data_IF_322285741965
#
_entry.id   IF_322285741965
#
_cell.length_a   1.000
_cell.length_b   1.000
_cell.length_c   1.000
_cell.angle_alpha   90.00
_cell.angle_beta   90.00
_cell.angle_gamma   90.00
#
_symmetry.space_group_name_H-M   'P 1'
#
loop_
_entity.id
_entity.type
_entity.pdbx_description
1 polymer ?
#
# COMPACT_ATOMS: atom_id res chain seq x y z
N UNK A 1 -17.05 8.83 -11.18
CA UNK A 1 -15.83 8.09 -11.32
C UNK A 1 -15.97 6.91 -10.57
N UNK A 2 -16.05 5.22 -10.81
CA UNK A 2 -16.03 4.17 -10.73
C UNK A 2 -15.44 3.63 -10.11
N UNK A 3 -14.45 3.19 -8.92
CA UNK A 3 -13.29 2.64 -8.86
C UNK A 3 -13.52 1.34 -7.88
N UNK A 4 -12.47 0.71 -8.44
CA UNK A 4 -12.49 -0.99 -7.48
C UNK A 4 -11.24 -0.79 -6.72
N UNK A 5 -10.90 -0.78 -5.47
CA UNK A 5 -10.09 -0.89 -4.74
C UNK A 5 -9.71 -2.09 -4.07
N UNK A 6 -8.62 -2.87 -3.82
CA UNK A 6 -8.64 -3.90 -3.63
C UNK A 6 -6.68 -4.33 -2.96
N UNK A 7 -6.89 -4.51 -2.10
CA UNK A 7 -5.14 -5.07 -0.60
C UNK A 7 -5.69 -6.58 -0.15
N UNK A 8 -4.86 -7.27 -0.71
CA UNK A 8 -5.03 -8.39 0.15
C UNK A 8 -3.27 -8.64 0.48
N UNK A 9 -2.22 -7.75 0.85
CA UNK A 9 -1.25 -8.09 0.90
C UNK A 9 -0.83 -8.10 2.39
N UNK A 10 -1.89 -7.48 3.62
CA UNK A 10 -2.01 -7.18 4.84
C UNK A 10 -2.30 -8.85 5.51
N UNK A 11 -3.09 -9.12 6.30
CA UNK A 11 -4.06 -9.80 6.95
C UNK A 11 -5.28 -10.25 6.99
N UNK A 12 -5.90 -9.26 5.89
CA UNK A 12 -7.48 -8.95 5.09
C UNK A 12 -7.40 -9.20 4.11
N UNK A 13 -8.40 -9.79 3.40
CA UNK A 13 -8.47 -8.86 2.59
C UNK A 13 -9.06 -7.91 2.58
N UNK A 14 -9.28 -6.67 1.99
CA UNK A 14 -10.42 -5.47 1.93
C UNK A 14 -10.39 -5.32 0.60
N UNK A 15 -11.64 -4.82 0.41
CA UNK A 15 -11.87 -3.96 -0.42
C UNK A 15 -13.17 -3.02 -0.45
N UNK A 16 -12.58 -2.31 -1.54
CA UNK A 16 -13.95 -0.82 -1.45
C UNK A 16 -14.21 -0.49 -2.83
N UNK A 17 -15.42 -0.19 -2.63
CA UNK A 17 -15.94 -0.03 -4.54
C UNK A 17 -16.39 1.54 -3.90
N UNK A 18 -15.83 2.27 -4.97
CA UNK A 18 -16.21 4.01 -5.50
C UNK A 18 -17.37 3.80 -6.38
N UNK A 19 -18.87 4.19 -6.06
CA UNK A 19 -19.21 4.90 -6.84
C UNK A 19 -19.86 6.14 -7.29
N UNK A 20 -19.55 7.04 -7.88
CA UNK A 20 -19.72 8.50 -7.81
C UNK A 20 -18.78 9.24 -6.71
N UNK A 21 -20.09 9.27 -5.31
CA UNK A 21 -19.57 9.66 -4.86
C UNK A 21 -19.84 9.24 -3.06
N UNK A 22 -20.21 7.71 -3.49
CA UNK A 22 -20.60 7.27 -2.25
C UNK A 22 -19.40 5.71 -2.27
N UNK A 23 -19.09 5.32 -1.44
CA UNK A 23 -18.19 4.06 -0.63
C UNK A 23 -19.04 3.24 -0.31
N UNK A 24 -18.49 1.77 -0.46
CA UNK A 24 -18.79 0.70 0.03
C UNK A 24 -17.51 -0.22 0.69
N UNK A 25 -17.57 -0.65 1.78
CA UNK A 25 -16.54 -1.94 2.20
C UNK A 25 -17.10 -3.11 2.32
N UNK A 26 -16.00 -3.99 2.21
CA UNK A 26 -15.81 -4.87 2.06
C UNK A 26 -14.35 -5.71 3.16
N UNK A 27 -14.30 -6.71 4.56
CA UNK A 27 -13.46 -7.08 4.37
C UNK A 27 -13.41 -8.70 4.89
N UNK A 28 -12.87 -8.98 4.76
CA UNK A 28 -12.67 -10.76 5.28
C UNK A 28 -11.23 -11.01 5.98
N UNK A 29 -11.29 -11.45 7.60
CA UNK A 29 -10.05 -11.73 8.10
C UNK A 29 -9.48 -13.21 7.74
N UNK A 30 -10.10 -13.94 6.65
CA UNK A 30 -9.07 -15.02 6.40
C UNK A 30 -8.09 -15.14 5.13
N UNK A 31 -7.30 -14.81 5.67
CA UNK A 31 -6.05 -14.40 5.36
C UNK A 31 -5.15 -16.22 3.79
N UNK A 32 -5.82 -17.11 4.48
CA UNK A 32 -5.48 -18.15 3.52
C UNK A 32 -6.23 -18.29 2.60
N UNK A 33 -7.13 -17.38 2.39
CA UNK A 33 -8.62 -17.96 1.85
C UNK A 33 -8.11 -16.69 0.41
N UNK A 34 -7.60 -15.94 0.69
CA UNK A 34 -7.62 -14.99 -0.31
C UNK A 34 -7.79 -15.16 -2.01
N UNK A 35 -7.09 -16.19 -2.42
CA UNK A 35 -7.16 -16.63 -3.74
C UNK A 35 -8.61 -17.55 -3.97
N UNK A 36 -9.35 -18.01 -3.08
CA UNK A 36 -10.60 -18.64 -3.33
C UNK A 36 -12.07 -17.82 -3.19
N UNK A 37 -11.48 -16.38 -2.39
CA UNK A 37 -12.74 -15.80 -1.98
C UNK A 37 -12.86 -14.48 -2.37
N UNK A 38 -11.40 -14.21 -3.45
CA UNK A 38 -11.33 -12.51 -3.94
C UNK A 38 -12.76 -12.69 -5.12
N UNK A 39 -12.73 -13.12 -6.18
CA UNK A 39 -13.36 -13.18 -6.99
C UNK A 39 -14.88 -13.33 -6.26
N UNK A 40 -15.75 -14.12 -5.71
CA UNK A 40 -16.88 -13.70 -4.98
C UNK A 40 -17.29 -12.43 -3.56
N UNK A 41 -15.88 -12.42 -3.14
CA UNK A 41 -16.32 -11.27 -2.61
C UNK A 41 -16.72 -9.94 -3.41
N UNK A 42 -15.37 -9.31 -5.18
CA UNK A 42 -15.86 -8.91 -5.74
C UNK A 42 -17.59 -8.57 -6.07
N UNK A 43 -17.69 -10.08 -6.70
CA UNK A 43 -18.76 -10.27 -6.69
C UNK A 43 -20.24 -9.96 -5.72
N UNK A 44 -20.08 -9.99 -4.49
CA UNK A 44 -20.72 -9.82 -3.63
C UNK A 44 -21.21 -8.24 -3.59
N UNK A 45 -19.72 -7.59 -3.44
CA UNK A 45 -19.53 -6.08 -2.98
C UNK A 45 -20.62 -5.15 -4.16
N UNK A 46 -20.36 -5.61 -5.35
CA UNK A 46 -20.85 -4.90 -6.44
C UNK A 46 -22.24 -5.16 -6.53
N UNK A 47 -22.84 -6.83 -6.80
CA UNK A 47 -24.14 -7.41 -6.66
C UNK A 47 -25.41 -6.47 -5.54
N UNK A 48 -24.67 -6.43 -4.13
CA UNK A 48 -25.18 -5.66 -2.84
C UNK A 48 -25.28 -3.80 -2.92
N UNK A 49 -24.72 -3.64 -4.09
CA UNK A 49 -24.85 -2.04 -4.45
C UNK A 49 -25.16 -1.34 -5.95
N UNK A 50 -25.94 -2.83 -6.64
CA UNK A 50 -26.54 -3.53 -7.91
C UNK A 50 -25.96 -2.57 -8.81
N UNK A 51 -24.05 -2.54 -8.67
CA UNK A 51 -23.47 -2.59 -9.89
C UNK A 51 -23.15 -3.20 -10.71
N UNK A 52 -23.02 -3.25 -11.81
CA UNK A 52 -22.25 -4.26 -12.82
C UNK A 52 -20.57 -4.08 -13.04
N UNK A 53 -20.17 -5.55 -13.14
CA UNK A 53 -18.44 -4.89 -13.52
C UNK A 53 -17.99 -4.20 -14.78
N UNK A 54 -18.86 -4.22 -15.67
CA UNK A 54 -18.84 -3.35 -16.99
C UNK A 54 -18.96 -1.51 -16.44
N UNK A 55 -19.27 -1.11 -15.38
CA UNK A 55 -19.33 -0.13 -14.61
C UNK A 55 -18.27 0.58 -14.04
N UNK A 56 -17.07 -0.14 -14.16
CA UNK A 56 -15.84 0.06 -13.33
C UNK A 56 -14.95 0.60 -14.51
N UNK A 57 -14.63 2.12 -13.82
CA UNK A 57 -13.89 2.98 -14.78
C UNK A 57 -12.18 2.76 -14.49
N UNK A 58 -11.76 2.43 -13.20
CA UNK A 58 -10.55 1.90 -13.16
C UNK A 58 -10.46 1.33 -11.92
N UNK A 59 -9.08 0.36 -11.73
CA UNK A 59 -9.55 -0.28 -10.61
C UNK A 59 -7.83 -0.20 -9.91
N UNK A 60 -7.50 -0.15 -8.72
CA UNK A 60 -6.68 0.07 -7.92
C UNK A 60 -5.90 -1.08 -6.74
N UNK A 61 -4.92 -1.32 -7.02
CA UNK A 61 -4.25 -2.75 -5.63
C UNK A 61 -3.31 -2.15 -5.07
N UNK A 62 -3.30 -2.83 -3.99
CA UNK A 62 -1.84 -2.76 -2.94
C UNK A 62 -0.52 -3.61 -4.16
N UNK A 63 0.70 -3.11 -4.59
CA UNK A 63 1.19 -3.44 -5.39
C UNK A 63 2.73 -4.31 -4.16
N UNK A 64 2.69 -3.89 -3.04
CA UNK A 64 3.75 -4.08 -2.05
C UNK A 64 4.31 -3.54 -2.04
N UNK A 65 5.92 -3.34 -1.09
CA UNK A 65 6.27 -4.53 -0.32
C UNK A 65 5.36 -5.07 0.67
N UNK A 66 4.97 -6.06 0.32
CA UNK A 66 4.19 -6.63 1.57
C UNK A 66 3.81 -8.48 1.42
N UNK A 67 2.98 -9.10 1.76
CA UNK A 67 2.98 -10.74 1.47
C UNK A 67 2.97 -11.14 -0.13
N UNK A 68 4.11 -11.47 -0.04
CA UNK A 68 4.48 -12.09 -1.73
C UNK A 68 3.36 -12.99 -2.58
N UNK A 69 2.68 -13.88 -1.66
CA UNK A 69 0.94 -14.57 -2.10
C UNK A 69 -0.49 -13.30 -2.18
N UNK A 70 -0.49 -12.75 -1.10
CA UNK A 70 -1.17 -11.53 -1.25
C UNK A 70 -0.99 -10.35 -2.72
N UNK A 71 0.02 -9.92 -2.54
CA UNK A 71 0.33 -9.14 -3.84
C UNK A 71 0.04 -9.14 -5.27
N UNK A 72 0.67 -11.10 -5.19
CA UNK A 72 0.47 -11.34 -6.83
C UNK A 72 -1.43 -11.64 -6.68
N UNK A 73 -1.76 -12.21 -5.77
CA UNK A 73 -3.15 -12.56 -6.21
C UNK A 73 -3.84 -10.97 -6.35
N UNK A 74 -3.85 -9.96 -5.89
CA UNK A 74 -4.41 -8.88 -6.04
C UNK A 74 -4.02 -8.42 -7.81
N UNK A 75 -2.87 -8.47 -7.77
CA UNK A 75 -2.53 -8.21 -9.13
C UNK A 75 -3.28 -8.88 -10.28
N UNK A 76 -2.92 -10.05 -9.69
CA UNK A 76 -3.15 -10.98 -11.27
C UNK A 76 -5.33 -10.78 -11.43
N UNK A 77 -5.77 -10.84 -10.20
CA UNK A 77 -7.32 -10.51 -10.26
C UNK A 77 -7.51 -8.99 -10.99
N UNK A 78 -6.87 -7.92 -10.48
CA UNK A 78 -6.65 -6.69 -10.98
C UNK A 78 -6.65 -6.61 -12.57
N UNK A 79 -5.49 -7.12 -13.05
CA UNK A 79 -4.85 -7.26 -14.42
C UNK A 79 -6.25 -7.98 -15.29
N UNK A 80 -6.49 -9.04 -14.74
CA UNK A 80 -7.38 -9.63 -15.40
C UNK A 80 -8.72 -9.21 -15.87
N UNK A 81 -9.02 -8.94 -15.00
CA UNK A 81 -10.80 -7.13 -15.12
C UNK A 81 -10.41 -6.54 -15.79
N UNK A 82 -8.93 -6.12 -15.39
CA UNK A 82 -8.48 -4.32 -16.11
C UNK A 82 -8.44 -4.86 -18.04
N UNK A 83 -7.99 -5.51 -18.14
CA UNK A 83 -7.36 -6.28 -19.28
C UNK A 83 -8.90 -6.74 -19.86
N UNK A 84 -9.73 -7.90 -19.53
CA UNK A 84 -10.88 -7.92 -20.15
C UNK A 84 -11.87 -6.31 -20.44
N UNK A 85 -12.31 -5.39 -19.60
CA UNK A 85 -12.70 -4.32 -19.38
C UNK A 85 -12.24 -3.18 -20.51
N UNK A 86 -10.58 -3.18 -20.46
CA UNK A 86 -10.17 -2.08 -20.82
C UNK A 86 -9.90 -1.07 -20.35
N UNK A 87 -9.99 -1.30 -19.42
CA UNK A 87 -10.09 0.19 -18.09
C UNK A 87 -8.13 -0.35 -17.51
N UNK A 88 -7.99 1.28 -16.82
CA UNK A 88 -6.73 0.99 -16.53
C UNK A 88 -6.96 0.40 -14.92
N UNK A 89 -5.31 0.09 -14.74
CA UNK A 89 -5.09 -0.81 -13.39
C UNK A 89 -4.02 -0.22 -12.90
N UNK A 90 -3.71 0.57 -11.48
CA UNK A 90 -2.99 1.54 -10.84
C UNK A 90 -2.84 0.77 -9.79
N UNK A 91 -1.34 -0.06 -9.44
CA UNK A 91 -0.56 -0.26 -8.69
C UNK A 91 0.01 0.42 -7.97
N UNK A 92 -0.23 0.44 -6.40
CA UNK A 92 0.05 1.55 -5.57
C UNK A 92 1.24 0.78 -4.48
N UNK A 93 2.34 1.03 -4.24
CA UNK A 93 3.39 1.08 -3.05
C UNK A 93 2.78 1.38 -1.68
N UNK A 94 3.32 0.04 -1.42
CA UNK A 94 2.48 -0.24 0.02
C UNK A 94 3.35 1.35 1.60
N UNK A 95 4.27 1.16 0.98
CA UNK A 95 4.95 2.41 1.90
C UNK A 95 4.30 3.44 1.45
N UNK A 96 4.34 4.24 0.58
CA UNK A 96 3.50 5.56 -0.03
C UNK A 96 2.52 5.35 1.02
N UNK A 97 1.36 3.92 0.99
CA UNK A 97 0.10 4.24 1.67
C UNK A 97 0.87 4.21 2.89
N UNK A 98 1.78 4.06 3.56
CA UNK A 98 2.06 4.32 4.89
C UNK A 98 2.21 5.51 5.18
N UNK A 99 3.18 6.48 4.39
CA UNK A 99 3.39 7.80 4.56
C UNK A 99 2.34 8.98 4.23
N UNK A 100 1.47 8.57 3.03
CA UNK A 100 -0.30 8.98 3.02
C UNK A 100 -0.55 9.42 4.47
N UNK A 101 -0.64 8.21 4.98
CA UNK A 101 -1.84 7.90 6.18
C UNK A 101 -1.39 8.90 7.18
N UNK A 102 -0.52 9.37 7.09
CA UNK A 102 0.18 10.45 8.21
C UNK A 102 0.76 11.63 7.80
N UNK A 103 0.60 11.82 6.61
CA UNK A 103 0.57 13.22 6.06
C UNK A 103 -0.23 14.41 6.47
N UNK A 104 -1.70 13.62 6.64
CA UNK A 104 -2.27 14.83 7.06
C UNK A 104 -2.71 15.23 8.09
N UNK A 105 -1.58 14.44 9.02
CA UNK A 105 -1.94 14.16 10.64
C UNK A 105 -1.06 15.41 10.74
N UNK A 106 0.27 15.51 10.89
CA UNK A 106 0.89 16.69 11.47
C UNK A 106 2.20 16.91 10.56
N UNK A 107 2.58 17.88 10.95
CA UNK A 107 3.39 18.56 10.16
C UNK A 107 4.85 18.18 9.70
N UNK A 108 5.35 17.07 9.22
CA UNK A 108 6.87 16.44 9.07
C UNK A 108 7.41 17.35 7.86
N UNK A 109 8.67 17.42 7.87
CA UNK A 109 9.14 17.69 6.73
C UNK A 109 9.92 16.37 5.80
N UNK A 110 10.31 15.19 6.45
CA UNK A 110 10.57 13.68 5.54
C UNK A 110 9.71 13.09 7.35
N UNK A 111 9.43 11.76 6.04
CA UNK A 111 8.94 10.82 6.63
C UNK A 111 9.76 9.24 6.27
N UNK A 112 9.78 8.00 6.78
CA UNK A 112 10.58 7.28 6.69
C UNK A 112 10.11 5.92 7.06
N UNK A 113 9.16 5.44 6.03
CA UNK A 113 8.35 4.41 6.06
C UNK A 113 9.50 2.71 5.64
N UNK A 114 8.86 1.83 7.11
CA UNK A 114 9.80 0.65 7.54
C UNK A 114 8.95 -0.54 7.62
N UNK A 115 9.31 -1.36 6.71
CA UNK A 115 7.86 -2.49 6.74
C UNK A 115 8.76 -3.93 6.83
N UNK A 116 8.88 -5.21 7.47
CA UNK A 116 9.29 -6.15 7.60
C UNK A 116 9.14 -6.55 6.25
N UNK A 117 10.75 -7.36 5.52
CA UNK A 117 10.64 -8.32 4.64
C UNK A 117 10.93 -9.58 4.95
N UNK A 118 12.16 -10.21 4.40
CA UNK A 118 12.12 -11.59 4.39
C UNK A 118 13.59 -11.63 5.71
N UNK A 119 13.51 -12.71 6.05
CA UNK A 119 14.55 -13.15 7.18
C UNK A 119 15.13 -11.93 8.33
N UNK A 120 16.33 -11.44 8.10
CA UNK A 120 16.73 -10.27 8.99
C UNK A 120 16.37 -8.76 7.82
N UNK A 121 15.76 -8.80 6.95
CA UNK A 121 15.50 -7.62 6.58
C UNK A 121 14.68 -6.80 6.28
N UNK A 122 14.77 -4.99 5.60
CA UNK A 122 13.19 -4.52 5.92
C UNK A 122 12.91 -3.83 4.33
N UNK A 123 12.24 -3.60 4.04
CA UNK A 123 12.06 -2.51 3.37
C UNK A 123 11.71 -0.89 4.13
N UNK A 124 12.61 0.11 3.14
CA UNK A 124 12.48 1.17 3.59
C UNK A 124 12.03 2.34 1.68
N UNK A 125 10.97 3.10 2.49
CA UNK A 125 11.12 4.23 1.50
C UNK A 125 11.14 5.30 2.21
N UNK A 126 11.71 6.10 1.30
CA UNK A 126 12.13 7.53 2.02
C UNK A 126 10.87 8.97 1.22
N UNK A 127 10.54 9.68 1.91
CA UNK A 127 9.65 10.40 1.32
C UNK A 127 9.54 12.36 1.79
N UNK A 128 9.97 13.24 1.19
CA UNK A 128 9.99 14.24 1.60
C UNK A 128 8.59 15.05 1.31
N UNK A 129 8.12 15.80 2.67
CA UNK A 129 6.54 16.41 2.78
C UNK A 129 6.84 18.23 2.12
N UNK A 130 5.89 18.30 1.70
CA UNK A 130 6.15 19.71 1.14
C UNK A 130 4.54 19.92 1.71
N UNK A 131 4.25 21.87 1.27
CA UNK A 131 2.93 22.04 1.50
C UNK A 131 2.10 21.50 0.34
N UNK A 132 2.43 21.19 -0.61
CA UNK A 132 1.93 20.96 -2.05
C UNK A 132 1.08 19.59 -1.61
N UNK A 133 2.26 18.51 -0.70
CA UNK A 133 1.57 17.13 -0.64
C UNK A 133 2.65 16.52 -0.23
N UNK A 134 2.92 15.21 -0.70
CA UNK A 134 4.41 14.60 -0.40
C UNK A 134 5.12 13.84 -1.95
N UNK A 135 6.31 14.00 -1.79
CA UNK A 135 6.84 13.76 -2.95
C UNK A 135 6.80 12.21 -3.61
N UNK A 136 6.74 11.79 -4.53
CA UNK A 136 6.80 10.49 -4.77
C UNK A 136 8.25 9.37 -4.25
N UNK A 137 8.10 8.73 -3.27
CA UNK A 137 9.18 7.80 -2.54
C UNK A 137 10.42 8.03 -3.92
N UNK A 138 11.80 8.45 -3.29
CA UNK A 138 12.60 8.35 -4.32
C UNK A 138 13.49 6.82 -4.37
N UNK A 139 13.23 5.89 -3.60
CA UNK A 139 14.30 4.82 -3.92
C UNK A 139 13.35 3.97 -2.96
N UNK A 140 12.61 2.53 -3.41
CA UNK A 140 12.40 1.46 -2.08
C UNK A 140 13.86 0.74 -2.41
N UNK A 141 14.53 0.57 -1.13
CA UNK A 141 15.33 -0.05 -0.61
C UNK A 141 15.35 -1.25 0.58
N UNK A 142 16.24 -2.05 0.26
CA UNK A 142 16.21 -3.17 0.97
C UNK A 142 17.23 -3.44 2.24
N UNK A 143 17.62 -3.50 3.13
CA UNK A 143 18.42 -3.19 4.51
C UNK A 143 18.37 -4.34 5.01
N UNK A 144 19.69 -4.92 5.78
CA UNK A 144 19.43 -5.71 6.79
C UNK A 144 19.31 -4.89 8.23
N UNK A 145 18.80 -5.11 9.32
CA UNK A 145 18.51 -4.37 10.62
C UNK A 145 19.61 -3.93 11.15
N UNK A 146 20.68 -4.48 10.65
CA UNK A 146 22.10 -3.82 10.64
C UNK A 146 22.92 -2.61 10.47
N UNK A 147 22.27 -2.74 9.32
CA UNK A 147 22.53 -1.83 8.72
C UNK A 147 21.33 -0.59 8.30
N UNK A 148 20.56 -0.69 9.12
CA UNK A 148 19.58 0.57 9.34
C UNK A 148 20.72 1.61 9.92
N UNK A 149 20.42 2.85 8.84
CA UNK A 149 20.58 4.25 9.64
C UNK A 149 19.55 5.12 9.90
N UNK A 150 19.91 5.68 10.99
CA UNK A 150 18.91 6.61 11.40
C UNK A 150 19.77 8.20 11.56
N UNK A 151 18.46 8.81 11.34
CA UNK A 151 18.50 10.60 11.58
C UNK A 151 17.71 11.19 12.34
N UNK A 152 17.97 12.00 13.66
CA UNK A 152 17.19 12.47 13.84
C UNK A 152 15.93 13.07 13.48
N UNK A 153 16.13 14.18 12.42
CA UNK A 153 15.66 15.18 11.48
C UNK A 153 14.44 14.18 10.77
N UNK A 154 14.56 13.41 10.94
CA UNK A 154 13.02 12.14 10.19
C UNK A 154 12.58 11.24 11.18
N UNK A 155 11.39 11.20 10.67
CA UNK A 155 10.07 10.54 11.30
C UNK A 155 10.04 9.34 10.52
N UNK A 156 10.09 7.94 11.79
CA UNK A 156 10.10 6.78 10.87
C UNK A 156 9.01 6.30 11.31
N UNK A 157 7.88 5.75 10.62
CA UNK A 157 7.23 4.78 10.86
C UNK A 157 7.07 3.34 10.79
N UNK A 158 6.47 2.65 11.52
CA UNK A 158 6.81 1.20 11.38
C UNK A 158 5.68 0.48 12.19
N UNK A 159 5.42 -0.80 11.26
CA UNK A 159 4.79 -1.34 12.22
C UNK A 159 5.03 -2.90 12.26
N UNK A 160 6.54 -2.49 13.06
CA UNK A 160 7.36 -3.80 12.74
C UNK A 160 8.42 -3.28 14.30
N UNK A 161 8.23 -1.91 14.93
CA UNK A 161 8.83 -1.76 15.96
C UNK A 161 9.85 -2.78 17.11
N UNK A 162 9.03 -3.51 17.29
CA UNK A 162 9.28 -4.26 18.88
C UNK A 162 10.60 -5.20 17.59
N UNK A 163 10.42 -5.57 16.62
CA UNK A 163 11.46 -6.22 15.79
C UNK A 163 12.99 -5.65 16.17
N UNK A 164 12.16 -4.25 15.43
CA UNK A 164 13.85 -3.34 14.74
C UNK A 164 14.49 -2.85 16.33
N UNK A 165 13.87 -2.75 17.53
CA UNK A 165 14.09 -2.16 18.50
C UNK A 165 14.56 -3.27 19.40
N UNK A 166 14.76 -4.85 19.14
CA UNK A 166 15.26 -5.84 19.62
C UNK A 166 16.67 -5.72 19.25
N UNK A 167 17.11 -5.12 17.60
CA UNK A 167 18.15 -5.31 17.23
C UNK A 167 19.43 -4.07 17.01
N UNK A 168 18.69 -2.92 17.79
CA UNK A 168 19.27 -1.50 17.47
C UNK A 168 19.26 -1.22 18.94
N UNK A 169 20.58 -0.22 18.85
CA UNK A 169 21.23 0.34 19.82
C UNK A 169 20.43 1.57 21.00
N UNK A 170 19.85 1.12 21.85
CA UNK A 170 18.72 1.68 22.31
C UNK A 170 19.45 2.86 22.55
N UNK A 171 20.70 3.52 22.54
CA UNK A 171 21.26 4.96 22.60
C UNK A 171 20.65 5.88 21.15
N UNK A 172 20.52 4.92 19.96
CA UNK A 172 20.02 5.42 18.84
C UNK A 172 18.50 6.12 18.74
N UNK A 173 18.26 4.60 18.90
CA UNK A 173 16.16 4.91 19.73
C UNK A 173 15.93 5.94 20.55
N UNK A 174 16.84 6.00 21.44
CA UNK A 174 16.59 7.55 22.24
C UNK A 174 16.48 8.94 21.47
N UNK A 175 17.29 8.85 20.23
CA UNK A 175 17.52 10.01 19.31
C UNK A 175 16.75 10.15 18.34
N UNK A 176 15.65 9.29 17.87
CA UNK A 176 14.76 9.46 16.84
C UNK A 176 13.59 9.05 16.93
N UNK A 177 12.81 9.92 16.33
CA UNK A 177 10.97 9.78 16.75
C UNK A 177 10.34 8.59 15.67
N UNK A 178 10.01 8.15 16.08
CA UNK A 178 9.59 7.02 15.84
C UNK A 178 7.76 6.78 15.85
N UNK A 179 7.26 6.37 15.13
CA UNK A 179 5.69 6.62 14.73
C UNK A 179 5.30 4.71 14.88
N UNK A 180 4.51 3.86 15.71
CA UNK A 180 4.21 2.92 15.48
C UNK A 180 2.69 3.55 14.52
N UNK A 181 3.34 2.32 13.56
CA UNK A 181 1.55 2.18 12.85
C UNK A 181 0.60 1.21 13.31
N UNK A 182 -0.59 2.00 13.51
CA UNK A 182 -1.50 1.15 14.47
C UNK A 182 -1.84 -0.05 13.68
N UNK A 183 -1.93 0.21 12.31
CA UNK A 183 -3.20 -0.65 11.08
C UNK A 183 -2.22 -0.71 9.98
N UNK A 184 -2.47 -1.88 9.11
CA UNK A 184 -1.84 -1.95 8.00
C UNK A 184 -2.96 -1.75 7.38
N UNK A 185 -2.04 -1.16 5.91
CA UNK A 185 -2.64 -0.61 4.08
C UNK A 185 -3.99 -1.50 4.00
N UNK A 186 -4.86 -0.84 3.98
CA UNK A 186 -6.16 -1.03 3.20
C UNK A 186 -6.92 -0.78 1.92
N UNK A 187 -7.80 -1.34 1.91
CA UNK A 187 -8.30 -0.64 0.29
C UNK A 187 -9.22 0.54 0.13
N UNK A 188 -9.95 1.07 2.10
CA UNK A 188 -10.07 2.34 1.59
C UNK A 188 -9.02 2.98 1.72
N UNK A 189 -7.77 2.78 2.77
CA UNK A 189 -6.74 3.63 2.18
C UNK A 189 -6.07 3.95 1.28
N UNK A 190 -5.90 3.08 0.67
CA UNK A 190 -5.69 2.77 -1.33
C UNK A 190 -6.67 3.98 -1.95
N UNK A 191 -8.08 3.84 -1.59
CA UNK A 191 -8.90 4.37 -2.29
C UNK A 191 -8.79 6.09 -2.17
N UNK A 192 -8.72 6.45 -0.84
CA UNK A 192 -7.91 8.08 -0.32
C UNK A 192 -7.35 8.49 -0.88
N UNK A 193 -6.07 7.44 -1.35
CA UNK A 193 -5.07 7.70 -1.59
C UNK A 193 -4.91 8.26 -3.14
N UNK A 194 -5.30 7.35 -4.18
CA UNK A 194 -5.77 7.48 -5.55
C UNK A 194 -6.68 8.89 -5.75
N UNK A 195 -7.78 8.95 -4.85
CA UNK A 195 -8.79 10.08 -4.99
C UNK A 195 -7.59 11.49 -4.51
N UNK A 196 -6.78 11.48 -3.91
CA UNK A 196 -6.27 12.73 -3.15
C UNK A 196 -4.77 13.17 -4.38
N UNK A 197 -4.83 12.36 -5.28
CA UNK A 197 -4.07 12.12 -6.34
C UNK A 197 -4.49 13.22 -7.77
N UNK A 198 -5.72 12.51 -8.18
CA UNK A 198 -7.08 12.90 -9.30
C UNK A 198 -7.16 14.19 -8.43
N UNK A 199 -7.67 14.99 -7.45
CA UNK A 199 -7.55 16.83 -7.56
C UNK A 199 -6.57 17.16 -7.56
N UNK A 200 -5.04 16.69 -7.21
CA UNK A 200 -4.20 16.96 -7.52
C UNK A 200 -3.57 17.10 -9.07
N UNK A 201 -4.23 16.64 -9.95
CA UNK A 201 -3.88 16.53 -11.41
C UNK A 201 -2.78 15.89 -11.95
N UNK A 202 -2.21 14.85 -11.21
CA UNK A 202 -1.00 13.94 -10.91
C UNK A 202 -1.65 13.37 -12.43
N UNK A 203 -0.65 12.76 -13.19
CA UNK A 203 -0.87 11.90 -14.08
C UNK A 203 -0.64 10.34 -13.50
N UNK A 204 -1.38 9.00 -13.94
CA UNK A 204 -1.11 7.85 -13.43
C UNK A 204 -0.27 7.47 -14.24
N UNK A 205 1.31 6.56 -13.97
CA UNK A 205 2.07 5.85 -15.00
C UNK A 205 1.00 4.35 -14.55
N UNK A 206 0.57 4.29 -15.85
CA UNK A 206 -0.21 2.53 -16.03
C UNK A 206 0.53 1.92 -16.27
N UNK A 207 1.83 2.12 -16.24
CA UNK A 207 3.33 0.89 -16.12
C UNK A 207 3.11 0.34 -14.88
N UNK A 208 2.92 0.82 -14.08
CA UNK A 208 2.92 0.36 -12.25
C UNK A 208 1.76 -0.42 -12.13
N UNK A 209 1.42 -1.71 -12.52
CA UNK A 209 0.75 -2.84 -12.44
C UNK A 209 1.32 -4.20 -12.27
N UNK A 210 2.85 -4.44 -11.71
CA UNK A 210 3.46 -5.73 -11.67
C UNK A 210 3.61 -5.10 -9.54
N UNK A 211 3.47 -6.34 -9.40
CA UNK A 211 4.12 -6.14 -7.54
C UNK A 211 5.74 -5.56 -7.49
N UNK A 212 6.18 -5.00 -6.43
CA UNK A 212 7.18 -4.36 -6.46
C UNK A 212 7.95 -5.03 -5.17
N UNK A 213 9.26 -5.12 -5.23
CA UNK A 213 10.26 -6.19 -4.85
C UNK A 213 11.59 -5.44 -4.36
N UNK A 214 11.38 -4.25 -4.56
CA UNK A 214 12.73 -3.24 -4.69
C UNK A 214 14.08 -3.70 -5.55
N UNK A 215 13.67 -3.79 -6.83
CA UNK A 215 14.94 -4.39 -7.56
C UNK A 215 15.45 -5.76 -7.42
N UNK A 216 15.33 -6.51 -6.63
CA UNK A 216 15.28 -8.28 -6.22
C UNK A 216 14.87 -8.66 -7.78
N UNK A 217 15.87 -8.82 -8.91
CA UNK A 217 15.03 -9.91 -9.92
C UNK A 217 15.36 -10.80 -8.75
N UNK A 218 14.31 -12.15 -8.77
CA UNK A 218 14.66 -13.74 -8.57
C UNK A 218 15.20 -13.88 -9.63
N UNK A 219 16.68 -14.41 -9.45
CA UNK A 219 17.42 -15.53 -10.40
C UNK A 219 15.86 -16.09 -9.92
N UNK A 220 15.68 -16.79 -11.01
CA UNK A 220 14.89 -18.01 -11.22
C UNK A 220 15.71 -19.36 -11.61
#
# INVERSE_FOLDING_TARGET
MNILSIDSSGPMLSIELKINNESYSYSDQQKSRASQIILSSIDKIMSDNNVEVTDLNMIVFNKGPASFTGTRIAASVCQAIGYTLNIPVIGVNALSLMAFSYFSKESFSRISCIKKAYGDKYYIGEFDIEKSGYSPMKELSLSSASDLTFNPSVHYVSNCWDQIKSTIDKSILNGIKTIDQEHDTNAKLLLEYICSLDENGSEFDLKMTFPDYANHTIDI
#
